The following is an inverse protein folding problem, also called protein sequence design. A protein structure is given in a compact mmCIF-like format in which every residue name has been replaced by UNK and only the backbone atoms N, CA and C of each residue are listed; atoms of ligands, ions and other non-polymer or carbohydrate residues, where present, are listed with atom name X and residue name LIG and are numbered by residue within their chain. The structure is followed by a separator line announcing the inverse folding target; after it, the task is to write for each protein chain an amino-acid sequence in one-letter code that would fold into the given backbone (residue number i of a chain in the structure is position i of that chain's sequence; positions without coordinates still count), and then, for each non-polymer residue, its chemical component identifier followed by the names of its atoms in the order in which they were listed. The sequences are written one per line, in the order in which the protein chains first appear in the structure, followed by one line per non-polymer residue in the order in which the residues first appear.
data_IF_993692415832
#
_entry.id   IF_993692415832
#
_cell.length_a   1.000
_cell.length_b   1.000
_cell.length_c   1.000
_cell.angle_alpha   90.00
_cell.angle_beta   90.00
_cell.angle_gamma   90.00
#
_symmetry.space_group_name_H-M   'P 1'
#
loop_
_entity.id
_entity.type
_entity.pdbx_description
1 polymer ?
#
# COMPACT_ATOMS: atom_id res chain seq x y z
N UNK A 1 16.83 0.21 7.45
CA UNK A 1 15.86 -0.10 7.34
C UNK A 1 14.92 -0.76 8.31
N UNK A 2 14.11 -0.87 9.11
CA UNK A 2 13.18 -1.83 9.29
C UNK A 2 12.38 -2.49 8.98
N UNK A 3 12.43 -4.10 8.67
CA UNK A 3 11.56 -4.77 8.05
C UNK A 3 10.40 -4.76 8.62
N UNK A 4 9.10 -5.04 7.81
CA UNK A 4 7.88 -4.82 8.29
C UNK A 4 7.47 -6.56 8.46
N UNK A 5 8.01 -7.16 7.70
CA UNK A 5 6.98 -8.56 7.52
C UNK A 5 8.14 -9.30 7.11
N UNK A 6 8.54 -10.82 7.98
CA UNK A 6 8.94 -11.97 7.70
C UNK A 6 8.36 -13.27 6.99
N UNK A 7 9.25 -13.90 6.48
CA UNK A 7 9.09 -15.11 6.13
C UNK A 7 8.69 -16.24 7.51
N UNK A 8 8.00 -16.58 7.45
CA UNK A 8 7.78 -17.44 9.11
C UNK A 8 8.73 -19.08 8.46
N UNK A 9 9.39 -19.15 9.39
CA UNK A 9 10.15 -20.66 9.18
C UNK A 9 9.49 -22.01 9.09
N UNK A 10 8.33 -22.26 9.85
CA UNK A 10 7.18 -22.72 10.35
C UNK A 10 8.04 -23.88 11.60
N UNK A 11 9.34 -22.75 12.56
CA UNK A 11 9.72 -23.24 13.62
C UNK A 11 9.56 -22.58 14.96
N UNK A 12 9.98 -21.03 14.60
CA UNK A 12 9.50 -20.16 15.48
C UNK A 12 8.53 -19.92 16.21
N UNK A 13 8.58 -19.21 17.47
CA UNK A 13 6.90 -19.36 18.27
C UNK A 13 6.26 -18.22 17.45
N UNK A 14 5.04 -18.17 17.81
CA UNK A 14 4.22 -16.90 17.18
C UNK A 14 3.92 -16.20 18.39
N UNK A 15 4.06 -14.67 18.59
CA UNK A 15 3.88 -14.14 20.10
C UNK A 15 2.18 -13.07 19.07
N UNK A 16 1.13 -13.47 19.55
CA UNK A 16 -0.15 -12.21 19.35
C UNK A 16 -0.60 -11.30 19.76
N UNK A 17 -1.18 -10.51 19.36
CA UNK A 17 -1.20 -8.46 20.07
C UNK A 17 -2.07 -9.06 21.48
N UNK A 18 -3.06 -10.22 21.67
CA UNK A 18 -3.11 -10.28 23.02
C UNK A 18 -2.33 -10.85 24.15
N UNK A 19 -1.26 -10.99 23.58
CA UNK A 19 -0.30 -11.73 24.45
C UNK A 19 -0.04 -13.41 24.75
N UNK A 20 -0.62 -14.29 23.50
CA UNK A 20 -0.36 -15.38 23.62
C UNK A 20 0.50 -15.47 22.98
N UNK A 21 1.66 -16.60 23.48
CA UNK A 21 2.70 -17.06 22.60
C UNK A 21 2.52 -18.79 22.38
N UNK A 22 2.46 -18.97 21.09
CA UNK A 22 2.29 -20.35 20.36
C UNK A 22 3.30 -20.99 20.23
N UNK A 23 3.33 -22.06 19.53
CA UNK A 23 4.32 -23.03 19.10
C UNK A 23 3.75 -22.86 17.95
N UNK A 24 4.99 -23.15 16.76
CA UNK A 24 4.67 -23.49 15.23
C UNK A 24 3.36 -24.72 15.37
N UNK A 25 3.63 -25.66 15.87
CA UNK A 25 2.44 -26.84 15.87
C UNK A 25 1.34 -25.90 16.10
N UNK A 26 0.74 -25.26 17.49
CA UNK A 26 -0.12 -24.63 17.51
C UNK A 26 -0.46 -23.97 16.44
N UNK A 27 0.24 -22.75 16.16
CA UNK A 27 -0.20 -21.97 15.05
C UNK A 27 -0.72 -22.51 13.89
N UNK A 28 -0.08 -23.47 13.30
CA UNK A 28 -0.36 -24.61 12.60
C UNK A 28 -1.70 -25.10 12.17
N UNK A 29 -2.27 -25.15 13.89
CA UNK A 29 -3.54 -25.94 14.00
C UNK A 29 -4.48 -25.08 13.86
N UNK A 30 -4.40 -23.70 14.10
CA UNK A 30 -5.22 -22.51 14.39
C UNK A 30 -5.30 -22.20 12.51
N UNK A 31 -4.12 -22.10 11.93
CA UNK A 31 -4.18 -21.54 10.82
C UNK A 31 -3.08 -22.36 10.00
N UNK A 32 -4.04 -23.43 9.36
CA UNK A 32 -3.36 -24.41 8.35
C UNK A 32 -2.91 -24.26 7.23
N UNK A 33 -3.31 -22.88 6.69
CA UNK A 33 -2.49 -22.61 5.18
C UNK A 33 -0.95 -22.63 5.95
N UNK A 34 -1.09 -22.08 6.91
CA UNK A 34 0.96 -21.60 7.50
C UNK A 34 1.37 -22.94 7.18
N UNK A 35 1.43 -23.88 7.52
CA UNK A 35 2.02 -25.13 7.27
C UNK A 35 1.81 -25.69 6.14
N UNK A 36 1.39 -25.41 5.04
CA UNK A 36 1.16 -25.68 3.08
C UNK A 36 1.73 -24.79 2.56
N UNK A 37 1.77 -23.56 2.32
CA UNK A 37 1.98 -22.46 1.98
C UNK A 37 3.40 -21.21 2.51
N UNK A 38 4.04 -20.55 1.66
CA UNK A 38 4.98 -19.51 1.68
C UNK A 38 4.05 -18.58 2.57
N UNK A 39 4.33 -18.08 4.00
CA UNK A 39 3.72 -17.58 5.03
C UNK A 39 3.97 -16.22 5.71
N UNK A 40 3.70 -15.27 5.28
CA UNK A 40 4.30 -13.89 5.98
C UNK A 40 3.53 -13.95 7.44
N UNK A 41 4.28 -13.51 8.01
CA UNK A 41 3.85 -12.49 9.45
C UNK A 41 4.60 -11.24 9.76
N UNK A 42 4.69 -10.31 10.66
CA UNK A 42 4.87 -9.43 11.16
C UNK A 42 6.40 -9.42 11.20
N UNK A 43 7.25 -8.86 11.18
CA UNK A 43 9.00 -8.83 11.86
C UNK A 43 9.49 -8.37 12.93
N UNK A 44 8.11 -8.03 13.55
CA UNK A 44 8.34 -7.77 15.18
C UNK A 44 8.62 -8.66 16.38
N UNK A 45 8.29 -7.78 17.43
CA UNK A 45 8.29 -8.97 18.69
C UNK A 45 7.22 -9.63 18.87
N UNK A 46 6.14 -9.05 18.26
CA UNK A 46 4.77 -9.48 18.23
C UNK A 46 4.77 -9.83 16.74
N UNK A 47 5.18 -11.01 16.10
CA UNK A 47 5.39 -11.49 14.85
C UNK A 47 4.01 -12.07 14.87
N UNK A 48 2.60 -12.04 15.07
CA UNK A 48 1.88 -12.53 15.17
C UNK A 48 0.75 -11.51 14.75
N UNK A 49 1.08 -10.15 14.93
CA UNK A 49 0.38 -9.09 14.89
C UNK A 49 -0.16 -9.01 13.31
N UNK A 50 0.30 -9.70 12.13
CA UNK A 50 -0.03 -9.59 10.73
C UNK A 50 0.36 -11.28 10.74
N UNK A 51 -0.56 -11.45 9.64
CA UNK A 51 -0.13 -13.01 9.08
C UNK A 51 -1.31 -12.96 7.69
N UNK A 52 -0.31 -13.49 6.75
CA UNK A 52 -1.08 -13.99 5.62
C UNK A 52 -0.25 -14.66 4.65
N UNK A 53 -0.65 -15.26 3.40
CA UNK A 53 0.20 -16.42 2.64
C UNK A 53 0.61 -15.01 1.39
N UNK A 54 2.09 -15.40 1.28
CA UNK A 54 3.09 -14.65 0.54
C UNK A 54 2.31 -14.68 -0.97
N UNK A 55 1.63 -15.49 -1.61
CA UNK A 55 0.79 -15.29 -3.14
C UNK A 55 -0.33 -13.92 -3.05
N UNK A 56 -0.86 -14.31 -1.77
CA UNK A 56 -2.15 -13.28 -1.95
C UNK A 56 -1.53 -11.79 -1.42
N UNK A 57 -0.01 -11.50 -0.96
CA UNK A 57 0.61 -10.10 -0.96
C UNK A 57 0.46 -10.14 -2.28
N UNK A 58 1.70 -10.62 -3.33
CA UNK A 58 1.88 -10.54 -4.74
C UNK A 58 0.92 -10.19 -5.23
N UNK A 59 -0.17 -11.10 -5.46
CA UNK A 59 -1.19 -10.45 -6.22
C UNK A 59 -2.08 -9.06 -5.86
N UNK A 60 -2.20 -9.14 -4.78
CA UNK A 60 -2.50 -7.13 -4.06
C UNK A 60 -1.80 -6.17 -5.01
N UNK A 61 -0.39 -6.66 -4.49
CA UNK A 61 0.73 -6.01 -5.31
C UNK A 61 0.62 -5.67 -6.70
N UNK A 62 0.49 -6.59 -7.22
CA UNK A 62 0.62 -6.94 -9.05
C UNK A 62 -0.49 -5.71 -9.24
N UNK A 63 -1.72 -6.41 -8.55
CA UNK A 63 -2.96 -5.67 -9.27
C UNK A 63 -2.77 -4.54 -9.00
N UNK A 64 -1.58 -3.48 -8.04
CA UNK A 64 -1.58 -2.10 -8.52
C UNK A 64 -0.40 -1.49 -8.98
N UNK A 65 0.61 -2.45 -9.62
CA UNK A 65 1.22 -2.15 -10.40
C UNK A 65 2.27 -2.38 -10.33
N UNK A 66 2.72 -3.44 -9.02
CA UNK A 66 4.02 -3.90 -9.21
C UNK A 66 4.81 -4.63 -9.62
N UNK A 67 5.98 -4.74 -10.28
CA UNK A 67 7.04 -5.58 -11.16
C UNK A 67 7.38 -6.66 -10.19
N UNK A 68 6.91 -8.03 -10.07
CA UNK A 68 7.94 -9.32 -9.91
C UNK A 68 8.59 -9.78 -10.81
N UNK A 69 8.68 -9.78 -12.17
CA UNK A 69 9.34 -10.39 -12.85
C UNK A 69 10.83 -10.57 -12.68
N UNK A 70 11.33 -9.97 -11.60
CA UNK A 70 12.74 -9.93 -11.42
C UNK A 70 12.97 -10.87 -10.55
N UNK A 71 11.56 -11.28 -10.01
CA UNK A 71 12.01 -11.86 -8.31
C UNK A 71 12.15 -13.54 -8.62
N UNK A 72 13.42 -14.53 -8.34
CA UNK A 72 13.35 -15.77 -8.18
C UNK A 72 13.31 -16.42 -7.11
N UNK A 73 13.02 -15.65 -5.93
CA UNK A 73 12.63 -16.47 -4.37
C UNK A 73 11.61 -15.96 -3.71
N UNK A 74 10.71 -16.34 -2.70
CA UNK A 74 10.17 -15.87 -1.88
C UNK A 74 10.35 -14.53 -1.15
N UNK A 75 11.43 -14.74 -0.52
CA UNK A 75 12.30 -13.44 -0.08
C UNK A 75 12.23 -12.17 -1.17
N UNK A 76 12.70 -12.50 -2.41
CA UNK A 76 12.92 -11.45 -3.19
C UNK A 76 11.11 -10.85 -3.28
N UNK A 77 10.84 -11.65 -3.64
CA UNK A 77 9.19 -10.87 -3.62
C UNK A 77 8.92 -10.59 -2.29
N UNK A 78 8.94 -10.65 -1.65
CA UNK A 78 8.63 -10.02 -0.12
C UNK A 78 9.65 -9.03 0.35
N UNK A 79 10.77 -8.11 -0.52
CA UNK A 79 11.31 -6.75 -0.61
C UNK A 79 11.29 -6.10 -1.35
N UNK A 80 10.14 -7.27 -2.33
CA UNK A 80 9.96 -6.26 -3.60
C UNK A 80 8.61 -5.38 -3.04
N UNK A 81 7.60 -6.21 -2.22
CA UNK A 81 6.37 -5.75 -1.90
C UNK A 81 6.56 -4.58 -0.76
N UNK A 82 7.82 -4.50 0.10
CA UNK A 82 7.63 -3.87 0.81
C UNK A 82 8.47 -2.31 0.37
N UNK A 83 9.54 -2.63 -0.73
CA UNK A 83 10.04 -1.62 -1.44
C UNK A 83 8.68 -0.82 -2.53
N UNK A 84 8.07 -1.74 -2.68
CA UNK A 84 6.86 -0.82 -3.66
C UNK A 84 5.73 -0.17 -2.40
N UNK A 85 5.49 -0.47 -1.45
CA UNK A 85 4.87 0.32 -0.24
C UNK A 85 5.59 1.20 0.20
N UNK A 86 6.55 1.14 0.21
CA UNK A 86 7.46 2.35 0.63
C UNK A 86 7.48 3.40 0.05
N UNK A 87 7.93 3.14 -1.34
CA UNK A 87 7.14 4.33 -2.47
C UNK A 87 5.59 4.84 -2.59
N UNK A 88 4.74 3.71 -2.09
CA UNK A 88 3.45 4.85 -1.79
C UNK A 88 3.22 5.23 -1.11
N UNK A 89 4.02 5.39 0.26
CA UNK A 89 3.87 6.12 1.27
C UNK A 89 5.18 6.87 1.59
N UNK A 90 5.49 6.69 0.93
CA UNK A 90 6.75 7.94 0.79
C UNK A 90 5.78 9.40 0.41
N UNK A 91 5.81 10.36 1.38
CA UNK A 91 5.25 11.41 1.28
C UNK A 91 5.55 12.28 0.04
N UNK A 92 4.43 12.34 -0.99
CA UNK A 92 4.10 13.12 -1.86
C UNK A 92 5.09 14.23 -2.23
N UNK A 93 5.39 14.62 -3.57
CA UNK A 93 5.98 15.76 -3.46
C UNK A 93 4.56 16.88 -2.96
N UNK A 94 5.68 17.69 -1.81
CA UNK A 94 4.33 18.76 -1.79
C UNK A 94 4.21 19.60 -2.62
N UNK A 95 3.17 19.83 -3.07
CA UNK A 95 2.42 21.02 -4.11
C UNK A 95 2.92 22.57 -3.75
N UNK A 96 3.49 23.42 -4.14
CA UNK A 96 3.88 24.22 -3.68
C UNK A 96 2.72 25.24 -3.36
N UNK A 97 2.61 25.90 -2.42
CA UNK A 97 1.25 26.86 -2.03
C UNK A 97 1.27 28.07 -3.04
N UNK A 98 2.50 28.26 -4.14
CA UNK A 98 2.65 28.78 -5.40
C UNK A 98 1.75 28.41 -6.52
N UNK A 99 1.66 26.72 -6.49
CA UNK A 99 1.42 25.96 -7.88
C UNK A 99 -0.37 25.70 -7.36
N UNK A 100 -0.62 25.88 -5.69
CA UNK A 100 -1.62 25.96 -5.58
C UNK A 100 -2.53 27.47 -5.40
N UNK A 101 -1.78 28.18 -5.59
CA UNK A 101 -2.38 29.34 -5.71
C UNK A 101 -2.71 29.92 -7.51
N UNK A 102 -1.49 29.22 -8.10
CA UNK A 102 -1.48 29.41 -9.75
C UNK A 102 -2.98 28.45 -10.47
N UNK A 103 -3.15 27.36 -9.60
CA UNK A 103 -4.42 26.67 -10.45
C UNK A 103 -5.49 26.98 -9.89
N UNK A 104 -5.78 28.01 -8.76
CA UNK A 104 -6.71 28.67 -8.18
C UNK A 104 -7.20 29.83 -9.39
N UNK A 105 -6.10 30.65 -9.44
CA UNK A 105 -6.41 31.89 -9.96
C UNK A 105 -6.98 31.49 -11.41
N UNK A 106 -5.82 30.40 -12.51
CA UNK A 106 -6.69 29.90 -13.16
C UNK A 106 -8.40 29.48 -13.17
N UNK A 107 -8.54 28.42 -12.60
CA UNK A 107 -10.01 28.04 -12.48
C UNK A 107 -11.31 29.23 -12.12
N UNK A 108 -10.59 30.51 -11.32
CA UNK A 108 -11.48 31.33 -11.28
C UNK A 108 -11.40 32.28 -12.48
N UNK A 109 -10.19 32.55 -13.18
CA UNK A 109 -10.66 33.33 -14.11
C UNK A 109 -10.98 32.39 -15.23
N UNK A 110 -11.05 31.01 -15.54
CA UNK A 110 -11.84 30.60 -16.63
C UNK A 110 -13.40 30.36 -16.04
N UNK A 111 -13.81 30.10 -14.93
CA UNK A 111 -15.31 30.19 -14.39
C UNK A 111 -15.60 32.02 -14.42
N UNK A 112 -14.91 32.77 -14.05
CA UNK A 112 -15.11 34.72 -14.96
C UNK A 112 -15.21 35.14 -16.66
N UNK A 113 -14.64 33.96 -17.20
CA UNK A 113 -14.69 34.32 -18.78
C UNK A 113 -15.90 33.71 -19.13
N UNK A 114 -16.24 32.65 -18.18
CA UNK A 114 -17.48 31.97 -18.69
C UNK A 114 -18.73 32.79 -18.49
N UNK A 115 -19.01 33.34 -17.54
CA UNK A 115 -20.02 33.84 -17.19
C UNK A 115 -19.75 35.25 -17.98
N UNK A 116 -18.87 35.43 -18.35
CA UNK A 116 -18.93 36.89 -19.21
C UNK A 116 -19.89 36.68 -20.41
N UNK A 117 -19.19 35.41 -20.81
CA UNK A 117 -19.57 34.95 -22.43
C UNK A 117 -21.17 34.50 -22.44
N UNK A 118 -21.29 33.90 -20.94
CA UNK A 118 -22.86 33.48 -21.14
C UNK A 118 -24.23 35.15 -21.09
N UNK A 119 -23.61 36.13 -20.46
CA UNK A 119 -23.97 37.59 -20.33
C UNK A 119 -24.07 38.18 -21.81
N UNK A 120 -23.05 38.01 -22.11
CA UNK A 120 -22.97 38.57 -23.56
C UNK A 120 -24.17 38.10 -25.09
N UNK A 121 -24.48 36.66 -24.86
CA UNK A 121 -24.69 36.17 -25.93
C UNK A 121 -26.49 36.23 -25.36
N UNK A 122 -27.20 37.08 -23.96
CA UNK A 122 -28.04 37.95 -24.04
C UNK A 122 -28.43 39.56 -24.79
N UNK A 123 -27.10 39.74 -25.11
CA UNK A 123 -27.24 41.40 -25.11
C UNK A 123 -27.18 41.35 -26.86
N UNK A 124 -27.81 40.33 -27.76
CA UNK A 124 -27.80 40.81 -29.19
C UNK A 124 -29.04 40.09 -29.49
N UNK A 125 -30.46 40.39 -29.04
CA UNK A 125 -31.84 40.90 -29.15
C UNK A 125 -32.17 42.31 -28.89
N UNK A 126 -31.66 42.94 -30.06
CA UNK A 126 -32.79 44.54 -29.94
C UNK A 126 -32.56 44.74 -31.57
#
# INVERSE_FOLDING_TARGET
MSTRYQLWDKESQVITPIGEVLTAGQWMERYPAAAAIPYVLAAGEVNGAFCTPLGQMKQICAQQGCDFSACGTDQEVLDTIEAFEDAQNAPGEAVSNEELTATSLASIAASLEYQNMLTLDDAEVV
#
